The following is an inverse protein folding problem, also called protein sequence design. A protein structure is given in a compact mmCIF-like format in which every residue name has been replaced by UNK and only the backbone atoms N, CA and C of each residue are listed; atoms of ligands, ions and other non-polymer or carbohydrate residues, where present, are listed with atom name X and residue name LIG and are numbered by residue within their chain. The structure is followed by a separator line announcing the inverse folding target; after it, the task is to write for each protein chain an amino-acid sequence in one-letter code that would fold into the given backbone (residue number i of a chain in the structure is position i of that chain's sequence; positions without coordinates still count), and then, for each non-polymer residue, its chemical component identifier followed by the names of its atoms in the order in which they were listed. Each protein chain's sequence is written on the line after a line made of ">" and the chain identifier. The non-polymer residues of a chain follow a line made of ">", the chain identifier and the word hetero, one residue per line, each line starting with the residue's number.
data_IF_236380564979
#
_entry.id   IF_236380564979
#
_cell.length_a   1.000
_cell.length_b   1.000
_cell.length_c   1.000
_cell.angle_alpha   90.00
_cell.angle_beta   90.00
_cell.angle_gamma   90.00
#
_symmetry.space_group_name_H-M   'P 1'
#
loop_
_entity.id
_entity.type
_entity.pdbx_description
1 polymer ?
#
# COMPACT_ATOMS: atom_id res chain seq x y z
N UNK A 1 -8.30 15.78 -9.84
CA UNK A 1 -9.15 15.70 -8.45
C UNK A 1 -7.64 14.42 -8.08
N UNK A 2 -6.55 14.87 -7.62
CA UNK A 2 -5.79 13.78 -6.98
C UNK A 2 -6.18 12.89 -5.70
N UNK A 3 -6.68 11.86 -5.69
CA UNK A 3 -7.65 10.96 -5.53
C UNK A 3 -6.20 9.98 -5.20
N UNK A 4 -5.72 10.44 -3.68
CA UNK A 4 -5.03 9.46 -2.88
C UNK A 4 -5.55 8.08 -2.76
N UNK A 5 -5.66 6.99 -3.82
CA UNK A 5 -5.87 6.17 -3.79
C UNK A 5 -5.14 5.29 -3.00
N UNK A 6 -5.62 5.02 -1.71
CA UNK A 6 -4.95 3.39 -1.03
C UNK A 6 -5.60 2.52 -1.56
N UNK A 7 -4.71 1.20 -1.36
CA UNK A 7 -5.39 -0.01 -1.95
C UNK A 7 -4.72 -0.97 -1.53
N UNK A 8 -5.87 -2.21 -0.63
CA UNK A 8 -5.32 -3.48 -0.48
C UNK A 8 -5.19 -4.46 -1.21
N UNK A 9 -3.57 -4.96 -0.85
CA UNK A 9 -3.11 -5.78 -1.99
C UNK A 9 -3.48 -6.96 -1.62
N UNK A 10 -3.56 -7.93 -1.85
CA UNK A 10 -3.63 -9.37 -1.26
C UNK A 10 -2.81 -10.21 -2.06
N UNK A 11 -1.81 -11.07 -1.36
CA UNK A 11 -0.94 -11.84 -1.82
C UNK A 11 -1.60 -13.31 -1.31
N UNK A 12 -0.85 -14.52 -1.28
CA UNK A 12 -1.24 -15.87 -1.01
C UNK A 12 -0.63 -16.08 0.57
N UNK A 13 0.31 -15.01 1.07
CA UNK A 13 1.07 -15.29 2.28
C UNK A 13 0.56 -13.87 3.05
N UNK A 14 0.12 -12.51 2.57
CA UNK A 14 -0.36 -11.18 2.97
C UNK A 14 -0.82 -10.14 2.70
N UNK A 15 -1.08 -9.32 3.68
CA UNK A 15 -1.96 -8.53 2.81
C UNK A 15 -1.01 -6.78 3.27
N UNK A 16 -1.58 -6.13 2.26
CA UNK A 16 -0.68 -5.24 1.82
C UNK A 16 -1.41 -3.73 1.87
N UNK A 17 -1.71 -2.97 2.89
CA UNK A 17 -2.56 -1.47 2.20
C UNK A 17 -1.04 -0.43 1.66
N UNK A 18 -1.29 -0.09 0.32
CA UNK A 18 -0.45 0.51 -0.47
C UNK A 18 -1.00 1.91 -0.94
N UNK A 19 -0.50 3.16 -0.27
CA UNK A 19 -0.75 4.84 -0.47
C UNK A 19 0.17 5.44 -1.27
N UNK A 20 -0.33 5.93 -2.31
CA UNK A 20 1.02 6.44 -3.15
C UNK A 20 1.35 8.37 -1.89
N UNK A 21 2.47 8.52 -2.02
CA UNK A 21 3.39 9.59 -1.28
C UNK A 21 4.16 9.01 0.05
N UNK A 22 4.46 9.78 0.70
CA UNK A 22 5.19 9.33 2.35
C UNK A 22 3.74 9.82 3.26
N UNK A 23 3.69 8.71 3.70
CA UNK A 23 2.16 8.88 5.20
C UNK A 23 2.24 8.33 6.04
N UNK A 24 2.24 8.82 6.96
CA UNK A 24 2.24 7.84 8.75
C UNK A 24 1.33 6.38 8.48
N UNK A 25 1.01 5.90 9.36
CA UNK A 25 0.23 4.48 9.66
C UNK A 25 -1.10 5.06 9.53
N UNK A 26 -1.35 5.90 10.53
CA UNK A 26 -2.65 6.35 10.90
C UNK A 26 -2.96 7.13 9.59
N UNK A 27 -2.68 7.76 8.80
CA UNK A 27 -2.92 8.66 7.57
C UNK A 27 -3.39 7.32 6.73
N UNK A 28 -2.61 6.29 6.54
CA UNK A 28 -3.28 5.22 5.39
C UNK A 28 -4.32 4.38 6.12
N UNK A 29 -3.87 3.99 6.99
CA UNK A 29 -5.48 2.74 7.71
C UNK A 29 -6.76 3.78 7.59
N UNK A 30 -6.88 5.24 7.84
CA UNK A 30 -7.83 6.36 7.84
C UNK A 30 -8.35 6.50 6.17
N UNK A 31 -7.29 6.25 5.39
CA UNK A 31 -8.06 6.83 3.91
C UNK A 31 -8.05 5.32 3.67
N UNK A 32 -7.53 4.10 4.13
CA UNK A 32 -8.15 2.87 3.92
C UNK A 32 -9.66 2.07 3.96
N UNK A 33 -9.98 3.05 5.84
CA UNK A 33 -11.34 2.63 5.81
C UNK A 33 -12.53 3.86 5.03
N UNK A 34 -11.70 5.09 4.69
CA UNK A 34 -12.96 5.53 4.03
C UNK A 34 -13.05 5.60 2.47
N UNK A 35 -12.16 4.87 1.73
CA UNK A 35 -12.30 3.96 0.54
C UNK A 35 -12.65 2.57 0.93
N UNK A 36 -13.46 2.27 1.73
CA UNK A 36 -13.72 0.56 2.08
C UNK A 36 -12.64 -0.34 1.83
N UNK A 37 -11.71 0.42 1.50
CA UNK A 37 -10.74 -1.04 1.38
C UNK A 37 -10.69 -2.05 2.23
N UNK A 38 -10.60 -2.08 3.78
CA UNK A 38 -10.80 -2.44 4.78
C UNK A 38 -11.97 -1.93 5.84
N UNK A 39 -12.34 -2.90 7.05
CA UNK A 39 -13.47 -2.09 7.75
C UNK A 39 -12.70 -1.64 8.73
N UNK A 40 -13.95 -1.18 9.81
CA UNK A 40 -13.74 -0.06 10.79
C UNK A 40 -13.20 -0.86 11.75
N UNK A 41 -13.40 -2.35 12.27
CA UNK A 41 -13.26 -3.31 12.71
C UNK A 41 -11.22 -3.85 12.35
N UNK A 42 -11.09 -3.81 11.70
CA UNK A 42 -9.25 -4.05 10.70
C UNK A 42 -8.36 -2.80 11.45
N UNK A 43 -8.98 -2.21 11.72
CA UNK A 43 -8.48 -0.91 12.80
C UNK A 43 -7.04 -1.13 13.31
N UNK A 44 -7.33 -2.08 14.85
CA UNK A 44 -6.66 -2.56 15.59
C UNK A 44 -5.54 -3.11 14.94
N UNK A 45 -5.97 -4.23 14.29
CA UNK A 45 -4.88 -5.04 13.60
C UNK A 45 -3.62 -4.70 12.87
N UNK A 46 -4.31 -3.64 11.81
CA UNK A 46 -3.29 -2.79 11.36
C UNK A 46 -2.50 -1.78 12.01
N UNK A 47 -3.11 -0.81 13.36
CA UNK A 47 -2.39 -0.24 14.03
C UNK A 47 -1.41 -0.86 14.72
N UNK A 48 -1.20 -2.79 15.34
CA UNK A 48 -0.68 -3.42 15.74
C UNK A 48 0.88 -3.80 14.67
N UNK A 49 0.48 -4.00 13.61
CA UNK A 49 1.24 -3.58 12.20
C UNK A 49 2.52 -2.94 12.48
N UNK A 50 3.86 -3.53 12.72
CA UNK A 50 4.73 -3.22 12.83
C UNK A 50 5.56 -2.44 11.68
N UNK A 51 5.46 -3.24 10.77
CA UNK A 51 6.26 -3.29 9.30
C UNK A 51 5.37 -2.00 8.42
N UNK A 52 5.98 -0.98 8.62
CA UNK A 52 6.21 -0.16 7.73
C UNK A 52 6.95 0.24 6.51
N UNK A 53 6.85 0.48 5.19
CA UNK A 53 8.01 0.86 4.77
C UNK A 53 7.32 1.94 3.37
N UNK A 54 8.10 2.96 3.47
CA UNK A 54 8.23 4.08 2.81
C UNK A 54 9.18 3.59 1.43
N UNK A 55 9.13 4.04 0.08
CA UNK A 55 9.69 3.51 -0.56
C UNK A 55 9.24 3.69 -2.13
N UNK A 56 10.34 3.78 -2.98
CA UNK A 56 10.01 4.28 -4.54
C UNK A 56 9.42 2.55 -5.41
N UNK A 57 8.51 2.66 -6.26
CA UNK A 57 7.89 1.43 -6.99
C UNK A 57 7.01 1.55 -8.17
N UNK A 58 7.42 0.89 -8.87
CA UNK A 58 7.28 0.73 -10.35
C UNK A 58 6.08 -0.48 -10.50
N UNK A 59 4.54 -0.05 -10.97
CA UNK A 59 4.21 -1.22 -11.76
C UNK A 59 4.64 -2.17 -12.96
N UNK A 60 4.55 -2.89 -13.03
CA UNK A 60 5.06 -4.21 -14.01
C UNK A 60 3.96 -4.74 -13.94
N UNK A 61 3.43 -5.54 -15.13
CA UNK A 61 3.44 -6.70 -15.91
C UNK A 61 3.66 -8.00 -14.86
N UNK A 62 3.04 -8.67 -14.54
CA UNK A 62 3.42 -9.91 -13.67
C UNK A 62 2.24 -10.80 -14.46
N UNK A 63 2.85 -12.09 -14.83
CA UNK A 63 1.77 -13.27 -15.03
C UNK A 63 1.18 -13.95 -13.29
N UNK A 64 0.18 -13.86 -13.62
CA UNK A 64 -0.82 -14.32 -12.47
C UNK A 64 -1.29 -13.30 -11.23
N UNK A 65 -0.60 -11.76 -11.70
CA UNK A 65 -1.32 -10.69 -10.94
C UNK A 65 -2.00 -10.06 -11.73
N UNK A 66 -3.33 -9.67 -10.71
CA UNK A 66 -3.73 -8.00 -11.49
C UNK A 66 -3.25 -6.66 -11.75
N UNK A 67 -1.97 -6.64 -10.57
CA UNK A 67 -1.17 -5.29 -10.92
C UNK A 67 -0.39 -5.86 -9.81
N UNK A 68 0.93 -5.84 -9.67
CA UNK A 68 2.15 -6.09 -9.29
C UNK A 68 3.21 -4.48 -9.04
N UNK A 69 3.23 -4.42 -8.11
CA UNK A 69 4.37 -3.27 -7.59
C UNK A 69 5.44 -3.55 -7.10
N UNK A 70 6.85 -3.20 -7.74
CA UNK A 70 7.81 -3.53 -7.83
C UNK A 70 8.89 -3.06 -6.64
N UNK A 71 9.38 -2.78 -5.86
CA UNK A 71 10.47 -1.86 -5.40
C UNK A 71 11.34 -1.31 -6.37
N UNK A 72 12.17 -0.17 -6.51
CA UNK A 72 12.86 -0.07 -7.41
C UNK A 72 13.45 1.73 -6.61
N UNK A 73 14.72 2.41 -7.29
CA UNK A 73 15.53 3.46 -7.33
C UNK A 73 14.26 4.78 -7.75
N UNK A 74 14.27 5.67 -7.31
CA UNK A 74 13.54 6.55 -7.50
C UNK A 74 14.13 7.36 -8.76
N UNK A 75 15.20 7.14 -9.86
CA UNK A 75 15.24 7.51 -10.97
C UNK A 75 14.68 6.48 -12.03
N UNK A 76 14.23 5.31 -11.36
CA UNK A 76 13.82 4.23 -12.78
C UNK A 76 12.56 5.20 -13.22
N UNK A 77 12.20 5.54 -14.46
CA UNK A 77 10.93 6.26 -15.22
C UNK A 77 9.97 5.36 -15.20
N UNK A 78 9.22 6.13 -14.47
CA UNK A 78 7.60 5.41 -13.64
C UNK A 78 7.42 4.85 -12.53
N UNK A 79 8.40 5.23 -11.88
CA UNK A 79 8.67 4.73 -10.04
C UNK A 79 7.89 6.07 -9.95
N UNK A 80 7.11 5.71 -8.72
CA UNK A 80 6.52 6.57 -7.75
C UNK A 80 6.55 6.13 -6.33
N UNK A 81 6.62 7.37 -5.38
CA UNK A 81 7.15 7.24 -3.94
C UNK A 81 5.59 6.40 -3.14
N UNK A 82 5.43 5.65 -2.48
CA UNK A 82 4.55 5.11 -1.73
C UNK A 82 5.01 4.59 -0.59
N UNK A 83 3.75 4.90 0.33
CA UNK A 83 3.81 4.14 1.89
C UNK A 83 2.77 3.09 2.09
N UNK A 84 3.85 1.30 2.23
CA UNK A 84 2.90 -0.01 2.22
C UNK A 84 3.03 -0.19 4.06
N UNK A 85 2.00 -0.37 4.38
CA UNK A 85 1.73 -1.56 5.34
C UNK A 85 1.44 -2.99 5.44
N UNK A 86 2.39 -3.90 6.09
CA UNK A 86 2.71 -5.51 5.43
C UNK A 86 1.98 -6.14 6.66
N UNK A 87 0.66 -6.64 6.53
CA UNK A 87 0.23 -8.13 7.30
C UNK A 87 1.05 -9.66 7.12
N UNK A 88 1.13 -10.38 7.67
CA UNK A 88 1.11 -11.59 7.75
C UNK A 88 0.87 -12.56 8.01
#
# INVERSE_FOLDING_TARGET
>A
MNEWNVVLLETEDSLVLMMRGEHTKETVINSAIAANEISQSDRETWLACEDINVGYYKAVPREGYATYYYPVSQDVKGAFLATSLVLF
#
